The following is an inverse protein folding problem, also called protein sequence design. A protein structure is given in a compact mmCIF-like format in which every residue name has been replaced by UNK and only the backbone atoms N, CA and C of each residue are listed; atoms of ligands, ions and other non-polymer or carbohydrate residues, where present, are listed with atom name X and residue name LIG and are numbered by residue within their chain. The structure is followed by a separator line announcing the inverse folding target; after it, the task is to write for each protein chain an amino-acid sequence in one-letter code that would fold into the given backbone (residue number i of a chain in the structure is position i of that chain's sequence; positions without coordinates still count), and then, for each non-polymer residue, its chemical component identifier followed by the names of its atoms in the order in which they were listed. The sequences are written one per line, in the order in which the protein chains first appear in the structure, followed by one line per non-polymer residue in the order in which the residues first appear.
data_IF_270445199835
#
_entry.id   IF_270445199835
#
_cell.length_a   1.000
_cell.length_b   1.000
_cell.length_c   1.000
_cell.angle_alpha   90.00
_cell.angle_beta   90.00
_cell.angle_gamma   90.00
#
_symmetry.space_group_name_H-M   'P 1'
#
loop_
_entity.id
_entity.type
_entity.pdbx_description
1 polymer ?
#
# COMPACT_ATOMS: atom_id res chain seq x y z
N UNK A 1 4.24 3.87 -6.07
CA UNK A 1 3.08 3.57 -6.49
C UNK A 1 3.10 4.04 -7.98
N UNK A 2 2.10 2.95 -8.83
CA UNK A 2 2.35 2.51 -10.11
C UNK A 2 1.01 1.90 -10.08
N UNK A 3 0.10 2.20 -11.65
CA UNK A 3 -1.04 2.31 -11.71
C UNK A 3 -1.24 0.60 -12.18
N UNK A 4 -2.02 0.44 -11.73
CA UNK A 4 -2.27 -1.55 -11.86
C UNK A 4 -3.51 -1.56 -12.55
N UNK A 5 -4.51 -0.54 -13.22
CA UNK A 5 -5.00 -0.67 -13.98
C UNK A 5 -6.31 0.67 -14.83
N UNK A 6 -6.94 0.26 -15.12
CA UNK A 6 -8.24 1.34 -15.21
C UNK A 6 -9.81 0.74 -14.92
N UNK A 7 -10.47 1.44 -14.36
CA UNK A 7 -11.73 0.62 -14.11
C UNK A 7 -13.09 1.21 -15.28
N UNK A 8 -13.80 1.33 -15.55
CA UNK A 8 -14.53 1.82 -16.36
C UNK A 8 -16.02 0.92 -15.51
N UNK A 9 -16.52 2.35 -14.88
CA UNK A 9 -17.98 2.55 -14.39
C UNK A 9 -18.91 3.18 -14.99
N UNK A 10 -20.35 3.08 -14.22
CA UNK A 10 -20.83 4.60 -14.05
C UNK A 10 -21.18 5.07 -12.98
N UNK A 11 -20.75 6.34 -12.85
CA UNK A 11 -21.46 7.07 -11.83
C UNK A 11 -22.87 7.60 -12.20
N UNK A 12 -23.92 7.03 -11.04
CA UNK A 12 -25.52 7.18 -10.86
C UNK A 12 -25.43 8.82 -9.56
N UNK A 13 -25.85 9.60 -10.74
CA UNK A 13 -27.01 10.58 -9.87
C UNK A 13 -27.89 10.50 -9.62
N UNK A 14 -28.65 10.13 -8.39
CA UNK A 14 -30.22 10.13 -8.44
C UNK A 14 -30.94 11.18 -8.36
N UNK A 15 -31.91 11.46 -8.63
CA UNK A 15 -32.96 13.04 -9.12
C UNK A 15 -33.87 12.59 -8.79
N UNK A 16 -35.11 12.94 -8.54
CA UNK A 16 -36.28 12.75 -8.49
C UNK A 16 -37.21 13.23 -9.80
N UNK A 17 -36.70 14.02 -10.96
CA UNK A 17 -37.19 13.87 -11.91
C UNK A 17 -36.55 12.44 -13.02
N UNK A 18 -35.70 12.04 -12.19
CA UNK A 18 -34.63 11.14 -13.89
C UNK A 18 -33.27 10.82 -13.16
N UNK A 19 -32.81 9.92 -13.02
CA UNK A 19 -31.06 9.43 -12.43
C UNK A 19 -29.81 10.41 -13.56
N UNK A 20 -29.06 10.82 -13.12
CA UNK A 20 -28.15 11.13 -14.58
C UNK A 20 -27.04 9.83 -13.97
N UNK A 21 -26.67 9.27 -15.20
CA UNK A 21 -25.78 8.32 -15.58
C UNK A 21 -24.01 9.20 -15.87
N UNK A 22 -23.16 8.77 -15.48
CA UNK A 22 -21.77 9.80 -15.94
C UNK A 22 -20.86 8.27 -16.30
N UNK A 23 -20.12 8.40 -17.37
CA UNK A 23 -19.70 6.91 -18.19
C UNK A 23 -18.27 7.38 -17.36
N UNK A 24 -17.73 7.02 -16.22
CA UNK A 24 -16.42 7.50 -15.55
C UNK A 24 -15.56 6.16 -15.91
N UNK A 25 -14.20 5.89 -15.92
CA UNK A 25 -12.99 5.49 -16.20
C UNK A 25 -11.90 5.75 -14.93
N UNK A 26 -11.89 5.04 -13.76
CA UNK A 26 -11.05 5.12 -12.65
C UNK A 26 -9.76 4.31 -12.57
N UNK A 27 -8.93 5.21 -12.15
CA UNK A 27 -7.47 4.44 -12.02
C UNK A 27 -7.15 4.21 -10.92
N UNK A 28 -7.03 2.74 -10.71
CA UNK A 28 -6.66 1.78 -10.20
C UNK A 28 -5.22 2.35 -9.55
N UNK A 29 -4.46 2.50 -8.67
CA UNK A 29 -3.45 2.99 -7.92
C UNK A 29 -3.07 1.83 -6.97
N UNK A 30 -1.57 1.15 -7.17
CA UNK A 30 -1.01 0.47 -5.89
C UNK A 30 -0.81 1.15 -4.70
N UNK A 31 -1.08 0.78 -3.52
CA UNK A 31 -1.09 1.32 -2.33
C UNK A 31 -1.75 2.65 -2.02
N UNK A 32 -2.77 2.99 -2.75
CA UNK A 32 -3.44 4.52 -2.72
C UNK A 32 -4.60 4.03 -1.97
N UNK A 33 -5.16 4.59 -1.07
CA UNK A 33 -6.15 4.43 -0.14
C UNK A 33 -7.08 6.38 -0.04
N UNK A 34 -7.98 6.03 -0.84
CA UNK A 34 -8.67 7.17 -1.08
C UNK A 34 -10.06 7.16 -0.27
N UNK A 35 -10.91 8.10 0.04
CA UNK A 35 -12.20 8.27 0.97
C UNK A 35 -12.80 9.22 -0.31
N UNK A 36 -12.68 9.56 -1.30
CA UNK A 36 -12.89 10.64 -2.23
C UNK A 36 -12.54 10.35 -3.65
N UNK A 37 -13.94 10.67 -4.08
CA UNK A 37 -13.75 10.15 -6.42
C UNK A 37 -12.87 11.64 -6.18
N UNK A 38 -12.24 11.90 -7.25
CA UNK A 38 -11.41 13.10 -7.81
C UNK A 38 -11.84 12.90 -9.33
N UNK A 39 -12.89 13.94 -9.82
CA UNK A 39 -13.40 13.86 -11.68
C UNK A 39 -12.56 14.96 -11.62
N UNK A 40 -11.84 14.58 -13.08
CA UNK A 40 -11.16 15.58 -13.76
C UNK A 40 -11.91 17.03 -14.44
N UNK A 41 -11.19 17.90 -14.86
CA UNK A 41 -11.88 18.94 -15.34
C UNK A 41 -12.47 18.46 -16.83
N UNK A 42 -11.88 17.19 -17.63
CA UNK A 42 -12.22 16.97 -18.97
C UNK A 42 -14.02 16.30 -18.54
N UNK A 43 -14.07 15.62 -17.55
CA UNK A 43 -15.64 15.17 -16.73
C UNK A 43 -16.34 16.47 -16.60
N UNK A 44 -16.14 17.48 -15.96
CA UNK A 44 -16.67 18.56 -15.90
C UNK A 44 -17.27 19.54 -17.36
N UNK A 45 -16.42 19.27 -18.46
CA UNK A 45 -16.74 20.27 -19.39
C UNK A 45 -17.69 19.24 -20.44
N UNK A 46 -17.53 17.85 -20.40
CA UNK A 46 -18.00 16.45 -21.14
C UNK A 46 -19.42 16.36 -20.58
N UNK A 47 -19.47 16.76 -19.46
CA UNK A 47 -21.41 16.47 -18.78
C UNK A 47 -21.76 17.86 -18.48
N UNK A 48 -20.97 19.02 -18.48
CA UNK A 48 -21.20 20.31 -18.36
C UNK A 48 -21.56 20.26 -16.96
N UNK A 49 -20.98 19.98 -16.04
CA UNK A 49 -21.41 20.10 -14.60
C UNK A 49 -20.79 21.11 -14.11
N UNK A 50 -21.89 21.87 -13.53
CA UNK A 50 -21.44 23.33 -12.63
C UNK A 50 -21.85 23.60 -11.49
N UNK A 51 -20.76 23.72 -10.65
CA UNK A 51 -20.46 23.80 -9.39
C UNK A 51 -21.05 25.45 -8.46
N UNK A 52 -21.98 25.72 -7.66
CA UNK A 52 -22.17 26.78 -7.74
C UNK A 52 -22.39 26.97 -6.02
N UNK A 53 -21.98 27.90 -5.69
CA UNK A 53 -21.91 27.61 -4.21
C UNK A 53 -22.10 29.04 -3.44
N UNK A 54 -23.37 29.34 -3.94
CA UNK A 54 -24.18 30.80 -3.88
C UNK A 54 -25.68 30.10 -2.51
N UNK A 55 -25.10 30.64 -1.17
CA UNK A 55 -25.60 29.63 0.25
C UNK A 55 -25.05 29.00 0.62
N UNK A 56 -25.42 27.45 -0.46
CA UNK A 56 -25.13 26.21 -0.26
C UNK A 56 -24.68 25.87 -1.67
N UNK A 57 -23.79 24.60 -1.24
CA UNK A 57 -22.89 23.76 -2.25
C UNK A 57 -24.15 23.10 -2.75
N UNK A 58 -24.06 23.28 -4.15
CA UNK A 58 -25.14 22.28 -5.11
C UNK A 58 -24.08 22.13 -6.25
N UNK A 59 -24.75 21.23 -7.62
CA UNK A 59 -23.75 21.35 -8.78
C UNK A 59 -24.92 20.95 -9.44
N UNK A 60 -25.42 21.00 -10.64
CA UNK A 60 -25.88 21.02 -11.61
C UNK A 60 -25.49 20.25 -12.83
N UNK A 61 -25.59 19.11 -13.73
CA UNK A 61 -25.16 18.68 -14.53
C UNK A 61 -26.07 18.36 -16.13
N UNK A 62 -25.69 18.87 -16.79
CA UNK A 62 -25.57 19.24 -18.07
C UNK A 62 -26.83 20.65 -18.66
N UNK A 63 -27.01 21.11 -19.51
CA UNK A 63 -28.14 22.46 -19.67
C UNK A 63 -29.45 22.10 -18.99
N UNK A 64 -29.56 21.39 -17.67
CA UNK A 64 -31.11 21.38 -17.14
C UNK A 64 -30.62 21.89 -15.61
N UNK A 65 -31.08 23.11 -15.84
CA UNK A 65 -30.54 23.53 -14.64
C UNK A 65 -31.68 23.66 -13.53
N UNK A 66 -32.68 22.56 -13.65
CA UNK A 66 -34.02 22.26 -13.05
C UNK A 66 -33.12 21.04 -12.24
N UNK A 67 -32.38 20.16 -12.57
CA UNK A 67 -31.33 19.38 -11.90
C UNK A 67 -30.56 19.66 -10.98
N UNK A 68 -31.03 19.71 -9.74
CA UNK A 68 -30.16 20.55 -8.47
C UNK A 68 -29.47 19.50 -7.95
N UNK A 69 -28.35 19.08 -7.61
CA UNK A 69 -28.15 17.82 -6.55
C UNK A 69 -27.01 18.97 -5.83
N UNK A 70 -27.83 18.81 -4.63
CA UNK A 70 -27.28 19.79 -3.65
C UNK A 70 -25.89 18.59 -2.57
N UNK A 71 -25.07 19.11 -2.38
CA UNK A 71 -23.75 18.66 -1.85
C UNK A 71 -24.56 18.29 -0.24
N UNK A 72 -25.53 17.12 -0.10
CA UNK A 72 -25.75 16.57 1.09
C UNK A 72 -24.62 16.72 2.04
N UNK A 73 -25.02 17.42 3.75
CA UNK A 73 -24.10 16.70 5.02
C UNK A 73 -24.51 15.43 5.34
N UNK A 74 -23.84 14.46 4.43
CA UNK A 74 -24.35 13.03 4.64
C UNK A 74 -23.54 12.98 6.10
N UNK A 75 -24.07 12.08 7.23
CA UNK A 75 -23.02 11.72 8.33
C UNK A 75 -21.91 11.21 7.63
N UNK A 76 -21.01 11.26 8.41
CA UNK A 76 -19.29 10.99 8.13
C UNK A 76 -18.94 9.17 8.13
N UNK A 77 -19.53 8.74 7.97
CA UNK A 77 -20.12 7.35 7.80
C UNK A 77 -20.71 6.94 6.71
N UNK A 78 -19.82 6.45 5.68
CA UNK A 78 -20.33 5.56 4.34
C UNK A 78 -19.88 4.19 4.92
N UNK A 79 -20.76 3.72 5.51
CA UNK A 79 -20.72 2.31 6.12
C UNK A 79 -19.97 1.16 5.54
N UNK A 80 -19.40 1.47 4.42
CA UNK A 80 -19.02 0.38 2.94
C UNK A 80 -17.60 0.59 3.44
N UNK A 81 -17.19 1.18 4.24
CA UNK A 81 -15.21 1.14 4.45
C UNK A 81 -15.44 0.30 5.10
N UNK A 82 -16.61 -0.50 6.48
CA UNK A 82 -16.63 -1.46 7.49
C UNK A 82 -16.66 -3.16 6.81
N UNK A 83 -17.34 -2.91 5.86
CA UNK A 83 -17.14 -4.55 5.08
C UNK A 83 -16.14 -4.69 4.51
N UNK A 84 -15.55 -3.96 4.07
CA UNK A 84 -14.23 -3.49 2.94
C UNK A 84 -12.98 -4.17 4.38
N UNK A 85 -12.99 -3.35 5.60
CA UNK A 85 -11.64 -3.82 6.45
C UNK A 85 -12.29 -5.20 7.03
N UNK A 86 -13.81 -5.70 6.91
CA UNK A 86 -13.97 -7.02 7.77
C UNK A 86 -13.20 -8.16 6.96
N UNK A 87 -13.76 -7.76 5.11
CA UNK A 87 -12.90 -8.71 4.32
C UNK A 87 -11.47 -9.05 4.14
N UNK A 88 -10.60 -7.80 4.50
CA UNK A 88 -9.64 -7.41 4.46
C UNK A 88 -8.61 -8.34 5.98
N UNK A 89 -9.33 -8.52 7.26
CA UNK A 89 -9.18 -8.85 8.56
C UNK A 89 -9.33 -10.22 8.34
N UNK A 90 -10.37 -10.92 7.81
CA UNK A 90 -10.87 -12.01 7.31
C UNK A 90 -9.64 -12.77 6.42
N UNK A 91 -9.15 -11.97 5.61
CA UNK A 91 -8.01 -12.32 4.98
C UNK A 91 -6.70 -12.59 5.47
N UNK A 92 -6.24 -11.79 6.45
CA UNK A 92 -4.75 -11.45 7.59
C UNK A 92 -5.04 -12.76 8.46
N UNK A 93 -6.25 -13.30 8.71
CA UNK A 93 -6.60 -14.45 9.76
C UNK A 93 -6.52 -15.64 8.80
N UNK A 94 -7.26 -15.46 7.98
CA UNK A 94 -6.95 -16.71 7.17
C UNK A 94 -5.57 -17.18 6.46
N UNK A 95 -4.82 -16.67 6.63
CA UNK A 95 -3.12 -15.94 5.66
C UNK A 95 -1.86 -15.99 6.86
N UNK A 96 -2.04 -15.12 7.56
CA UNK A 96 -1.02 -14.87 8.54
C UNK A 96 -1.17 -15.58 9.72
N UNK A 97 -2.81 -15.57 10.55
CA UNK A 97 -2.92 -16.23 11.81
C UNK A 97 -3.02 -17.83 11.33
N UNK A 98 -2.87 -18.27 10.40
CA UNK A 98 -3.11 -19.89 9.92
C UNK A 98 -2.58 -20.77 10.32
N UNK A 99 -1.40 -20.36 10.55
CA UNK A 99 -0.63 -21.17 11.71
C UNK A 99 -0.23 -20.76 12.73
N UNK A 100 -0.09 -19.72 13.15
CA UNK A 100 -0.40 -19.12 14.85
C UNK A 100 -1.14 -19.82 15.82
N UNK A 101 -0.09 -20.00 17.04
CA UNK A 101 -0.28 -21.26 17.98
C UNK A 101 -1.04 -20.20 19.24
N UNK A 102 -2.27 -19.99 19.01
CA UNK A 102 -3.07 -19.04 20.13
C UNK A 102 -3.57 -19.95 20.74
N UNK A 103 -3.31 -19.45 22.13
CA UNK A 103 -3.86 -20.41 23.74
C UNK A 103 -5.53 -20.88 22.93
N UNK A 104 -5.83 -22.38 23.41
CA UNK A 104 -7.53 -22.48 22.91
C UNK A 104 -8.37 -22.07 23.95
N UNK A 105 -7.63 -21.84 25.41
CA UNK A 105 -8.20 -21.59 26.60
C UNK A 105 -8.44 -19.65 26.59
N UNK A 106 -8.50 -19.21 25.62
CA UNK A 106 -8.69 -17.84 25.71
C UNK A 106 -10.79 -17.68 25.58
N UNK A 107 -11.27 -16.72 25.67
CA UNK A 107 -12.18 -16.16 24.86
C UNK A 107 -12.33 -15.66 24.29
N UNK A 108 -13.56 -16.23 23.35
CA UNK A 108 -14.01 -15.57 22.52
C UNK A 108 -13.37 -13.91 21.77
N UNK A 109 -14.06 -13.34 23.01
CA UNK A 109 -13.60 -11.92 23.28
C UNK A 109 -12.39 -11.48 23.34
N UNK A 110 -11.58 -12.00 23.74
CA UNK A 110 -10.36 -11.56 24.06
C UNK A 110 -9.39 -12.03 22.84
N UNK A 111 -9.78 -13.13 21.95
CA UNK A 111 -8.99 -13.61 20.90
C UNK A 111 -9.52 -12.69 19.81
N UNK A 112 -10.83 -12.07 19.92
CA UNK A 112 -11.15 -11.55 18.78
C UNK A 112 -10.34 -9.80 19.12
N UNK A 113 -9.87 -9.50 20.25
CA UNK A 113 -9.36 -7.97 20.62
C UNK A 113 -7.75 -8.25 20.12
N UNK A 114 -7.13 -9.77 20.54
CA UNK A 114 -6.00 -9.84 20.18
C UNK A 114 -6.29 -9.08 18.99
N UNK A 115 -6.72 -10.48 17.85
CA UNK A 115 -6.75 -10.53 16.42
C UNK A 115 -6.63 -8.62 15.66
N UNK A 116 -8.11 -7.55 16.63
CA UNK A 116 -7.78 -6.37 16.13
C UNK A 116 -6.71 -5.78 16.40
N UNK A 117 -5.33 -5.53 17.42
CA UNK A 117 -4.44 -5.54 18.00
C UNK A 117 -3.43 -6.01 17.16
N UNK A 118 -3.49 -6.99 16.53
CA UNK A 118 -2.79 -7.59 15.61
C UNK A 118 -2.30 -7.29 14.33
N UNK A 119 -4.07 -7.03 14.16
CA UNK A 119 -4.20 -6.07 12.54
C UNK A 119 -4.14 -4.96 12.48
N UNK A 120 -3.70 -4.11 13.60
CA UNK A 120 -3.72 -2.76 13.83
C UNK A 120 -2.78 -2.41 13.41
N UNK A 121 -1.64 -3.32 14.19
CA UNK A 121 -0.24 -2.88 14.18
C UNK A 121 0.82 -3.97 13.21
N UNK A 122 0.27 -4.83 12.42
CA UNK A 122 0.57 -5.53 10.93
C UNK A 122 2.16 -5.56 10.84
N UNK A 123 2.33 -4.15 10.55
CA UNK A 123 3.46 -3.43 10.09
C UNK A 123 4.54 -3.40 11.16
N UNK A 124 4.17 -3.88 12.35
CA UNK A 124 5.10 -3.37 13.53
C UNK A 124 6.20 -5.17 13.18
N UNK A 125 5.35 -6.27 12.50
CA UNK A 125 5.92 -7.58 13.20
C UNK A 125 6.82 -7.86 11.26
N UNK A 126 7.73 -8.25 11.45
CA UNK A 126 8.65 -9.26 10.24
C UNK A 126 7.53 -10.12 9.45
N UNK A 127 7.56 -9.96 8.02
CA UNK A 127 6.57 -11.06 7.26
C UNK A 127 7.66 -11.44 6.57
N UNK A 128 6.89 -12.81 5.09
CA UNK A 128 7.82 -13.38 4.36
C UNK A 128 8.28 -12.15 3.42
N UNK A 129 7.61 -11.27 2.94
CA UNK A 129 7.87 -10.57 2.30
C UNK A 129 8.89 -9.03 2.67
N UNK A 130 8.60 -8.94 3.80
CA UNK A 130 9.52 -7.82 4.65
C UNK A 130 9.96 -8.51 5.90
N UNK A 131 10.84 -9.21 5.83
CA UNK A 131 11.24 -9.64 6.77
C UNK A 131 12.29 -8.92 7.66
N UNK A 132 12.44 -7.61 7.26
CA UNK A 132 13.78 -6.91 7.85
C UNK A 132 13.01 -5.18 7.78
N UNK A 133 12.97 -5.05 8.78
CA UNK A 133 12.36 -3.62 8.89
C UNK A 133 14.35 -2.56 7.88
N UNK A 134 13.40 -1.91 6.87
CA UNK A 134 14.31 -0.72 6.36
C UNK A 134 14.02 0.52 6.93
N UNK A 135 14.64 1.38 8.02
CA UNK A 135 14.64 2.27 8.43
C UNK A 135 15.09 3.69 7.06
N UNK A 136 14.52 4.31 6.96
CA UNK A 136 14.61 5.15 5.50
C UNK A 136 14.84 6.31 6.84
N UNK A 137 16.55 6.96 6.26
CA UNK A 137 16.87 8.41 6.70
C UNK A 137 18.07 7.73 7.87
N UNK A 138 18.52 6.62 7.79
CA UNK A 138 19.49 6.13 9.29
C UNK A 138 20.81 5.07 7.95
N UNK A 139 20.65 5.79 7.01
CA UNK A 139 22.08 5.62 5.82
C UNK A 139 23.21 5.81 6.96
N UNK A 140 24.15 4.88 6.79
CA UNK A 140 25.65 5.15 7.57
C UNK A 140 26.94 4.99 6.75
N UNK A 141 27.52 6.80 7.22
CA UNK A 141 28.57 6.77 5.90
C UNK A 141 29.67 6.26 6.64
N UNK A 142 30.52 5.28 6.08
CA UNK A 142 31.63 5.13 6.93
C UNK A 142 32.56 5.63 6.14
N UNK A 143 33.76 6.81 6.93
CA UNK A 143 34.44 7.25 5.86
C UNK A 143 35.65 6.35 6.49
N UNK A 144 36.30 5.71 5.58
CA UNK A 144 37.94 5.22 6.03
C UNK A 144 38.89 6.11 5.94
N UNK A 145 39.77 6.06 6.69
CA UNK A 145 41.01 6.59 7.14
C UNK A 145 42.11 5.49 5.68
N UNK A 146 42.13 6.06 4.50
CA UNK A 146 42.80 5.77 3.14
C UNK A 146 44.34 6.59 3.44
N UNK A 147 44.52 7.18 4.58
CA UNK A 147 45.84 8.13 4.30
C UNK A 147 46.50 6.66 4.66
N UNK A 148 47.98 7.27 4.21
CA UNK A 148 49.65 6.65 4.58
C UNK A 148 49.73 6.29 6.25
N UNK A 149 49.80 5.29 6.80
CA UNK A 149 49.69 4.48 6.98
C UNK A 149 49.21 2.63 6.59
N UNK A 150 47.78 3.11 6.10
CA UNK A 150 46.79 2.40 6.20
C UNK A 150 46.02 2.03 5.02
N UNK A 151 46.36 2.33 3.70
CA UNK A 151 45.99 1.76 2.43
C UNK A 151 44.77 0.49 2.70
N UNK A 152 43.75 0.73 1.85
CA UNK A 152 42.47 -0.51 1.86
C UNK A 152 42.87 -1.39 1.38
N UNK A 153 43.22 -2.94 2.22
CA UNK A 153 43.78 -3.90 1.76
C UNK A 153 43.34 -4.42 0.53
N UNK A 154 43.40 -4.69 -0.59
CA UNK A 154 42.91 -5.83 -1.24
C UNK A 154 42.92 -7.07 -1.40
N UNK A 155 41.60 -7.76 -1.00
CA UNK A 155 41.13 -9.09 -0.64
C UNK A 155 42.49 -10.10 -1.02
N UNK A 156 42.80 -10.91 -0.14
CA UNK A 156 43.27 -12.21 -0.46
C UNK A 156 42.27 -12.93 -0.64
N UNK A 157 42.30 -14.19 -1.15
CA UNK A 157 41.37 -15.68 -1.93
C UNK A 157 40.44 -15.78 -0.74
N UNK A 158 38.93 -15.74 -0.58
CA UNK A 158 38.32 -16.46 0.44
C UNK A 158 38.74 -18.05 0.53
N UNK A 159 38.94 -17.78 2.09
CA UNK A 159 39.50 -19.55 2.54
C UNK A 159 38.50 -19.85 2.28
N UNK A 160 38.94 -21.41 1.94
CA UNK A 160 37.55 -22.92 1.14
C UNK A 160 37.19 -23.13 2.32
N UNK A 161 35.64 -22.81 1.59
CA UNK A 161 34.61 -23.69 2.56
C UNK A 161 34.93 -25.08 2.23
N UNK A 162 34.48 -26.52 3.38
CA UNK A 162 34.03 -27.68 3.03
C UNK A 162 32.74 -27.45 1.41
N UNK A 163 32.39 -28.28 1.00
CA UNK A 163 31.13 -28.42 0.12
C UNK A 163 29.94 -27.95 0.46
N UNK A 164 29.69 -28.55 2.31
CA UNK A 164 28.17 -28.70 2.80
C UNK A 164 28.23 -27.34 3.36
N UNK A 165 29.45 -26.77 3.70
CA UNK A 165 29.24 -25.29 4.33
C UNK A 165 29.21 -24.98 3.17
N UNK A 166 29.54 -24.81 2.00
CA UNK A 166 29.14 -24.14 0.47
C UNK A 166 27.62 -23.94 0.15
N UNK A 167 27.18 -24.98 0.38
CA UNK A 167 25.70 -25.49 -0.20
C UNK A 167 24.67 -24.47 1.14
N UNK A 168 25.30 -24.71 2.33
CA UNK A 168 24.52 -24.23 3.70
C UNK A 168 24.41 -22.53 3.35
N UNK A 169 25.78 -21.85 3.02
CA UNK A 169 25.84 -20.81 2.77
C UNK A 169 25.35 -19.82 1.14
N UNK A 170 25.03 -21.04 0.29
CA UNK A 170 25.05 -20.27 -0.84
C UNK A 170 22.89 -20.26 -0.62
N UNK A 171 22.45 -21.25 -0.13
CA UNK A 171 21.40 -20.46 0.48
C UNK A 171 20.91 -19.74 0.95
N UNK A 172 21.65 -19.23 1.96
CA UNK A 172 21.55 -18.15 3.11
C UNK A 172 21.65 -16.71 2.20
N UNK A 173 22.86 -16.78 1.31
CA UNK A 173 23.57 -15.96 0.39
C UNK A 173 21.85 -15.29 -0.99
N UNK A 174 21.71 -16.57 -1.16
CA UNK A 174 20.84 -16.66 -2.36
C UNK A 174 19.19 -15.48 -1.50
N UNK A 175 19.02 -15.94 -0.10
CA UNK A 175 17.77 -15.34 0.35
C UNK A 175 18.50 -13.84 0.48
N UNK A 176 19.64 -13.20 1.18
CA UNK A 176 19.79 -12.17 1.55
C UNK A 176 19.79 -11.14 -0.11
N UNK A 177 20.17 -11.68 -0.87
CA UNK A 177 20.01 -10.83 -2.56
C UNK A 177 18.63 -10.89 -2.68
N UNK A 178 17.72 -11.28 -2.52
CA UNK A 178 16.21 -11.78 -2.97
C UNK A 178 15.62 -10.45 -1.71
N UNK A 179 15.89 -10.58 -0.62
CA UNK A 179 15.58 -9.21 0.01
C UNK A 179 16.33 -7.95 -0.09
N UNK A 180 17.67 -7.91 -1.04
CA UNK A 180 18.00 -6.84 -1.50
C UNK A 180 18.89 -6.08 0.07
N UNK A 181 19.18 -7.12 0.59
CA UNK A 181 20.51 -7.11 1.47
C UNK A 181 21.83 -7.48 0.99
N UNK A 182 22.46 -8.14 0.67
CA UNK A 182 23.24 -8.56 -0.79
C UNK A 182 22.73 -7.78 -1.92
N UNK A 183 24.34 -7.19 -2.67
CA UNK A 183 24.19 -6.79 -3.59
C UNK A 183 25.56 -7.06 -4.61
N UNK A 184 25.58 -8.14 -5.66
CA UNK A 184 26.88 -8.07 -6.24
C UNK A 184 27.68 -6.77 -7.38
N UNK A 185 28.52 -6.58 -6.62
CA UNK A 185 29.42 -5.81 -7.39
C UNK A 185 30.23 -5.77 -8.17
N UNK A 186 30.50 -5.17 -8.92
CA UNK A 186 31.21 -5.59 -10.12
C UNK A 186 32.54 -4.74 -9.96
N UNK A 187 33.75 -5.47 -10.74
CA UNK A 187 35.03 -4.67 -10.74
C UNK A 187 35.18 -3.16 -11.44
N UNK A 188 34.11 -2.40 -11.89
CA UNK A 188 33.55 -1.32 -13.05
C UNK A 188 32.95 -0.85 -12.53
N UNK A 189 32.21 -0.81 -11.31
CA UNK A 189 30.98 -0.03 -10.48
C UNK A 189 31.71 1.07 -9.30
N UNK A 190 31.91 2.48 -10.49
CA UNK A 190 32.07 3.47 -9.50
C UNK A 190 30.61 3.47 -8.83
N UNK A 191 31.03 3.78 -7.42
CA UNK A 191 29.86 3.86 -6.41
C UNK A 191 29.92 5.83 -6.42
#
# INVERSE_FOLDING_TARGET
MYPLGILGTNLVFPHPAGSVRVKTEIVVIDNCTSQHIILGNDYFNIYGIDINNHKDRYFTIGDNKRQIFAFSNMPKQISVVSSVRDTYKDGFVSNQLAEAQIIPSLSPKMRNELVDVLYTYNNAFASDNEPLGAIRGHEVDITLNIDRPCPPVLRGPAYPASPRAREALEKHIQELIQIGVLRKVGHNEEI
#
